data_IF_302696882750
#
_entry.id   IF_302696882750
#
_cell.length_a   1.000
_cell.length_b   1.000
_cell.length_c   1.000
_cell.angle_alpha   90.00
_cell.angle_beta   90.00
_cell.angle_gamma   90.00
#
_symmetry.space_group_name_H-M   'P 1'
#
loop_
_entity.id
_entity.type
_entity.pdbx_description
1 polymer ?
#
# COMPACT_ATOMS: atom_id res chain seq x y z
N UNK A 1 -7.52 3.92 -32.09
CA UNK A 1 -9.11 3.59 -31.45
C UNK A 1 -8.44 2.64 -30.32
N UNK A 2 -8.56 3.42 -29.05
CA UNK A 2 -8.17 2.64 -28.12
C UNK A 2 -9.29 1.99 -27.57
N UNK A 3 -9.36 0.25 -27.24
CA UNK A 3 -10.00 -0.68 -27.47
C UNK A 3 -10.09 -0.14 -25.50
N UNK A 4 -10.86 0.64 -25.14
CA UNK A 4 -11.01 0.98 -23.55
C UNK A 4 -11.70 -0.84 -23.22
N UNK A 5 -11.29 -1.75 -22.71
CA UNK A 5 -11.56 -3.06 -22.62
C UNK A 5 -12.32 -3.05 -21.27
N UNK A 6 -13.71 -2.87 -21.28
CA UNK A 6 -14.52 -2.47 -20.18
C UNK A 6 -14.64 -4.41 -19.52
N UNK A 7 -13.48 -4.16 -18.52
CA UNK A 7 -13.82 -5.48 -17.66
C UNK A 7 -14.26 -5.13 -16.41
N UNK A 8 -15.17 -6.78 -16.87
CA UNK A 8 -16.39 -6.92 -16.04
C UNK A 8 -15.83 -7.89 -14.80
N UNK A 9 -17.08 -7.14 -13.26
CA UNK A 9 -16.80 -7.53 -11.90
C UNK A 9 -17.09 -9.04 -11.88
N UNK A 10 -17.40 -9.57 -12.76
CA UNK A 10 -17.99 -11.03 -12.45
C UNK A 10 -16.93 -12.12 -12.75
N UNK A 11 -15.50 -11.98 -12.88
CA UNK A 11 -14.19 -12.68 -13.61
C UNK A 11 -13.66 -12.97 -11.95
N UNK A 12 -14.32 -12.46 -10.71
CA UNK A 12 -13.33 -13.00 -9.78
C UNK A 12 -14.39 -14.82 -10.04
N UNK A 13 -13.01 -15.91 -9.56
CA UNK A 13 -13.07 -17.05 -9.76
C UNK A 13 -13.04 -18.03 -8.45
N UNK A 14 -11.53 -17.12 -7.94
CA UNK A 14 -11.46 -17.84 -6.81
C UNK A 14 -11.73 -16.88 -5.31
N UNK A 15 -11.51 -17.95 -4.21
CA UNK A 15 -12.06 -17.11 -3.03
C UNK A 15 -10.44 -16.57 -2.57
N UNK A 16 -9.29 -17.01 -2.76
CA UNK A 16 -8.22 -16.26 -2.91
C UNK A 16 -8.22 -14.82 -3.30
N UNK A 17 -8.80 -14.49 -4.82
CA UNK A 17 -9.30 -13.62 -5.47
C UNK A 17 -10.04 -12.33 -4.62
N UNK A 18 -11.10 -13.00 -4.53
CA UNK A 18 -11.99 -12.39 -3.55
C UNK A 18 -11.21 -11.56 -2.45
N UNK A 19 -10.41 -12.35 -1.28
CA UNK A 19 -9.92 -11.75 -0.68
C UNK A 19 -8.71 -10.72 -0.82
N UNK A 20 -7.95 -10.74 -1.68
CA UNK A 20 -7.53 -9.76 -2.36
C UNK A 20 -8.18 -8.36 -2.53
N UNK A 21 -8.93 -8.49 -3.11
CA UNK A 21 -9.61 -7.49 -3.52
C UNK A 21 -10.44 -6.43 -2.34
N UNK A 22 -11.27 -7.53 -1.10
CA UNK A 22 -11.43 -7.26 0.08
C UNK A 22 -10.71 -6.90 0.94
N UNK A 23 -9.42 -7.28 1.10
CA UNK A 23 -8.11 -6.41 1.67
C UNK A 23 -7.68 -5.52 1.10
N UNK A 24 -7.92 -4.98 -0.19
CA UNK A 24 -6.82 -3.69 -0.55
C UNK A 24 -8.16 -2.87 -0.41
N UNK A 25 -9.68 -3.15 -0.88
CA UNK A 25 -10.65 -2.21 -0.21
C UNK A 25 -10.51 -2.04 1.42
N UNK A 26 -10.59 -2.66 1.94
CA UNK A 26 -10.43 -2.22 3.56
C UNK A 26 -9.10 -1.59 4.05
N UNK A 27 -8.28 -1.90 3.08
CA UNK A 27 -7.07 -0.89 2.98
C UNK A 27 -7.02 0.58 2.95
N UNK A 28 -8.24 0.92 1.73
CA UNK A 28 -8.27 2.34 1.42
C UNK A 28 -9.37 2.93 2.38
N UNK A 29 -10.41 1.93 3.08
CA UNK A 29 -11.24 2.60 3.86
C UNK A 29 -10.37 2.41 4.83
N UNK A 30 -9.69 2.20 5.50
CA UNK A 30 -8.68 2.35 6.67
C UNK A 30 -8.07 3.41 6.39
N UNK A 31 -7.33 3.91 5.29
CA UNK A 31 -6.63 5.18 4.63
C UNK A 31 -8.10 6.36 4.63
N UNK A 32 -8.65 6.36 3.99
CA UNK A 32 -10.03 7.16 4.30
C UNK A 32 -10.24 7.60 5.69
N UNK A 33 -10.73 6.83 6.67
CA UNK A 33 -11.23 6.80 7.52
C UNK A 33 -9.65 7.73 9.16
N UNK A 34 -8.70 7.44 8.17
CA UNK A 34 -7.37 7.90 8.83
C UNK A 34 -7.16 9.21 7.91
N UNK A 35 -7.33 9.03 7.01
CA UNK A 35 -6.85 10.66 6.36
C UNK A 35 -7.57 12.26 7.21
N UNK A 36 -8.49 12.50 7.63
CA UNK A 36 -9.01 13.41 8.44
C UNK A 36 -8.58 13.14 9.52
N UNK A 37 -7.73 12.72 10.25
CA UNK A 37 -7.53 12.67 11.43
C UNK A 37 -5.54 12.98 11.15
N UNK A 38 -4.78 12.69 9.76
CA UNK A 38 -3.52 12.65 9.92
C UNK A 38 -3.70 14.14 8.74
N UNK A 39 -4.62 14.72 8.15
CA UNK A 39 -4.23 15.74 7.40
C UNK A 39 -3.06 15.68 5.88
N UNK A 40 -3.17 14.08 5.69
CA UNK A 40 -1.90 13.91 4.89
C UNK A 40 -2.12 13.43 3.32
N UNK A 41 -3.23 13.49 2.84
CA UNK A 41 -4.03 13.03 1.97
C UNK A 41 -5.28 13.66 1.30
N UNK A 42 -5.32 14.15 0.18
CA UNK A 42 -6.73 14.16 -0.17
C UNK A 42 -7.36 12.65 -0.08
N UNK A 43 -8.87 13.11 0.41
CA UNK A 43 -9.45 11.63 0.50
C UNK A 43 -9.89 11.13 -1.12
N UNK A 44 -9.84 9.48 -0.94
CA UNK A 44 -9.64 8.58 -2.05
C UNK A 44 -10.93 7.76 -2.30
N UNK A 45 -11.84 7.94 -1.63
CA UNK A 45 -13.03 7.52 -1.95
C UNK A 45 -14.18 7.98 -2.60
N UNK A 46 -14.14 9.53 -2.92
CA UNK A 46 -15.38 9.75 -3.71
C UNK A 46 -15.27 10.01 -5.05
N UNK A 47 -13.85 9.91 -5.56
CA UNK A 47 -13.27 10.24 -6.75
C UNK A 47 -13.68 9.25 -7.73
N UNK A 48 -13.25 8.14 -7.46
CA UNK A 48 -12.59 6.61 -8.22
C UNK A 48 -13.93 5.35 -7.53
N UNK A 49 -14.53 4.53 -8.83
CA UNK A 49 -14.30 3.27 -8.83
C UNK A 49 -13.47 2.43 -8.51
N UNK A 50 -13.00 2.32 -7.23
CA UNK A 50 -11.94 1.48 -6.27
C UNK A 50 -12.08 0.04 -6.71
N UNK A 51 -13.07 -0.26 -6.21
CA UNK A 51 -13.14 -1.82 -6.62
C UNK A 51 -13.20 -2.24 -8.40
N UNK A 52 -13.31 -1.72 -9.08
CA UNK A 52 -13.33 -2.08 -10.48
C UNK A 52 -11.80 -1.88 -10.70
N UNK A 53 -11.13 -0.46 -10.37
CA UNK A 53 -9.70 -0.47 -10.52
C UNK A 53 -9.03 -1.48 -10.12
N UNK A 54 -9.36 -2.06 -8.59
CA UNK A 54 -8.36 -2.90 -7.92
C UNK A 54 -8.57 -4.51 -8.82
N UNK A 55 -9.97 -4.70 -9.61
CA UNK A 55 -10.14 -5.87 -10.23
C UNK A 55 -9.54 -5.98 -11.04
N UNK A 56 -9.75 -4.97 -12.30
CA UNK A 56 -9.04 -4.29 -13.17
C UNK A 56 -7.38 -5.17 -13.36
N UNK A 57 -6.90 -4.60 -11.94
CA UNK A 57 -5.49 -4.66 -11.82
C UNK A 57 -5.18 -6.14 -11.84
N UNK A 58 -6.02 -7.37 -10.71
CA UNK A 58 -5.66 -8.25 -10.45
C UNK A 58 -5.79 -9.10 -11.70
N UNK A 59 -6.83 -9.30 -12.69
CA UNK A 59 -7.01 -9.74 -13.94
C UNK A 59 -5.76 -9.24 -14.85
N UNK A 60 -5.01 -7.81 -14.46
CA UNK A 60 -4.01 -7.40 -15.54
C UNK A 60 -2.89 -8.17 -15.37
N UNK A 61 -2.53 -8.09 -14.16
CA UNK A 61 -1.57 -9.37 -13.01
C UNK A 61 -2.00 -11.03 -13.84
N UNK A 62 -3.01 -11.23 -13.62
CA UNK A 62 -3.37 -12.71 -14.15
C UNK A 62 -3.00 -12.95 -15.98
N UNK A 63 -3.43 -11.95 -16.72
CA UNK A 63 -2.73 -12.22 -17.60
C UNK A 63 -1.65 -11.84 -18.40
N UNK A 64 -0.60 -10.96 -17.62
CA UNK A 64 0.66 -11.34 -17.78
C UNK A 64 1.34 -12.24 -17.07
N UNK A 65 0.63 -13.07 -16.45
CA UNK A 65 1.25 -14.80 -15.56
C UNK A 65 1.19 -15.34 -17.26
N UNK A 66 0.26 -15.24 -17.78
CA UNK A 66 -0.19 -15.82 -18.98
C UNK A 66 0.62 -15.37 -20.69
N UNK A 67 1.45 -14.80 -20.64
CA UNK A 67 2.16 -13.96 -21.36
C UNK A 67 1.51 -13.38 -22.59
N UNK A 68 0.02 -12.95 -22.02
CA UNK A 68 -0.44 -12.19 -22.85
C UNK A 68 -0.14 -10.38 -22.98
N UNK A 69 -0.55 -10.13 -24.43
CA UNK A 69 -0.38 -9.22 -24.67
C UNK A 69 -1.33 -8.33 -23.89
N UNK A 70 -1.18 -7.18 -22.98
CA UNK A 70 -2.42 -6.42 -22.40
C UNK A 70 -1.97 -4.89 -22.58
N UNK A 71 -3.24 -3.87 -21.90
CA UNK A 71 -3.14 -2.20 -21.81
C UNK A 71 -3.20 -2.30 -20.25
N UNK A 72 -2.12 -1.94 -19.71
CA UNK A 72 -2.08 -1.52 -18.27
C UNK A 72 -3.32 -0.41 -17.95
N UNK A 73 -3.86 -1.12 -16.61
CA UNK A 73 -4.55 0.28 -16.89
C UNK A 73 -4.44 1.50 -15.89
N UNK A 74 -4.62 2.46 -16.63
CA UNK A 74 -4.16 3.72 -16.19
C UNK A 74 -4.68 4.33 -14.99
N UNK A 75 -3.58 4.32 -13.90
CA UNK A 75 -3.86 4.36 -12.29
C UNK A 75 -4.01 5.66 -11.95
N UNK A 76 -4.71 6.47 -10.84
CA UNK A 76 -4.57 7.45 -10.27
C UNK A 76 -3.75 7.19 -9.64
N UNK A 77 -2.92 8.76 -9.41
CA UNK A 77 -1.93 8.72 -8.58
C UNK A 77 -1.74 8.13 -7.08
N UNK A 78 -2.93 8.30 -6.41
CA UNK A 78 -3.20 8.11 -5.75
C UNK A 78 -3.42 6.66 -5.11
N UNK A 79 -4.07 5.94 -6.26
CA UNK A 79 -4.21 4.13 -5.94
C UNK A 79 -2.95 3.70 -6.99
N UNK A 80 -1.64 4.30 -7.13
CA UNK A 80 -0.77 3.81 -8.12
C UNK A 80 0.07 2.35 -7.91
N UNK A 81 0.36 2.84 -6.75
CA UNK A 81 1.15 1.81 -5.79
C UNK A 81 -0.19 0.66 -5.37
N UNK A 82 -0.55 0.68 -4.99
CA UNK A 82 -1.54 -0.43 -4.72
C UNK A 82 -2.22 -0.91 -6.16
N UNK A 83 -2.51 -0.84 -6.68
CA UNK A 83 -2.90 -0.89 -8.41
C UNK A 83 -1.41 -1.82 -8.53
N UNK A 84 0.01 -1.72 -8.90
CA UNK A 84 0.82 -2.45 -9.01
C UNK A 84 0.95 -3.41 -7.63
N UNK A 85 0.88 -3.12 -6.70
CA UNK A 85 0.90 -4.52 -5.47
C UNK A 85 -0.26 -5.73 -5.75
N UNK A 86 -1.58 -4.99 -6.26
CA UNK A 86 -2.50 -5.83 -6.68
C UNK A 86 -2.29 -6.50 -7.97
N UNK A 87 -1.51 -5.93 -9.38
CA UNK A 87 -1.25 -6.49 -10.36
C UNK A 87 -0.12 -7.36 -10.05
N UNK A 88 0.90 -7.59 -9.06
CA UNK A 88 1.66 -8.59 -8.80
C UNK A 88 0.87 -9.61 -7.77
N UNK A 89 0.11 -9.64 -7.12
CA UNK A 89 -1.11 -10.69 -6.49
C UNK A 89 -1.60 -11.33 -7.71
N UNK A 90 -1.92 -10.52 -8.51
CA UNK A 90 -2.69 -11.34 -9.50
C UNK A 90 -1.90 -12.70 -10.65
N UNK A 91 -0.70 -11.53 -10.62
CA UNK A 91 0.08 -12.63 -11.47
C UNK A 91 1.19 -13.84 -10.56
N UNK A 92 0.69 -13.35 -9.25
CA UNK A 92 1.12 -14.11 -8.27
C UNK A 92 0.22 -15.48 -8.12
N UNK A 93 -1.05 -15.53 -8.32
CA UNK A 93 -2.24 -16.09 -7.79
C UNK A 93 -2.31 -17.22 -9.03
N UNK A 94 -1.83 -16.63 -10.48
CA UNK A 94 -2.14 -17.19 -11.33
C UNK A 94 -0.67 -18.28 -11.39
N UNK A 95 0.15 -18.20 -10.80
CA UNK A 95 1.29 -18.91 -11.20
C UNK A 95 1.42 -19.53 -9.87
N UNK A 96 0.47 -19.73 -8.60
CA UNK A 96 0.15 -20.56 -7.42
C UNK A 96 1.58 -19.94 -6.95
N UNK A 97 2.26 -18.86 -7.11
CA UNK A 97 2.98 -18.50 -6.26
C UNK A 97 2.91 -18.19 -4.56
N UNK A 98 3.54 -18.25 -3.95
CA UNK A 98 3.16 -17.90 -2.70
C UNK A 98 3.14 -16.21 -2.00
N UNK A 99 1.98 -15.73 -1.53
CA UNK A 99 2.18 -14.02 -1.40
C UNK A 99 2.93 -13.89 -0.07
N UNK A 100 3.77 -13.03 -0.56
CA UNK A 100 4.86 -12.71 0.73
C UNK A 100 5.10 -11.05 0.19
N UNK A 101 4.97 -10.47 1.32
CA UNK A 101 5.29 -9.35 1.19
C UNK A 101 6.75 -8.24 0.05
N UNK A 102 7.49 -9.28 0.69
CA UNK A 102 9.04 -8.94 -0.24
C UNK A 102 8.73 -9.05 -1.86
N UNK A 103 8.07 -10.52 -2.35
CA UNK A 103 7.61 -10.70 -3.47
C UNK A 103 6.83 -9.44 -4.09
N UNK A 104 5.53 -9.57 -3.57
CA UNK A 104 4.53 -8.59 -4.19
C UNK A 104 5.50 -7.10 -4.16
N UNK A 105 6.02 -6.57 -3.47
CA UNK A 105 6.50 -5.09 -3.25
C UNK A 105 7.88 -5.76 -4.44
N UNK A 106 8.65 -6.18 -5.01
CA UNK A 106 9.91 -6.89 -5.95
C UNK A 106 8.45 -6.49 -7.05
N UNK A 107 7.50 -7.59 -7.37
CA UNK A 107 7.06 -7.89 -8.39
C UNK A 107 6.24 -6.39 -9.04
N UNK A 108 6.36 -5.67 -8.17
CA UNK A 108 5.37 -5.05 -8.39
C UNK A 108 5.96 -3.84 -8.93
N UNK A 109 7.49 -3.69 -8.37
CA UNK A 109 8.40 -2.68 -8.40
C UNK A 109 8.55 -2.86 -10.30
N UNK A 110 9.23 -4.21 -10.32
CA UNK A 110 9.28 -4.48 -12.22
C UNK A 110 7.90 -4.39 -13.10
N UNK A 111 6.92 -4.60 -12.46
CA UNK A 111 5.82 -4.27 -13.50
C UNK A 111 5.22 -2.72 -13.95
N UNK A 112 5.84 -1.90 -12.61
CA UNK A 112 5.63 -0.26 -12.76
C UNK A 112 6.21 0.27 -13.47
N UNK A 113 7.85 -0.36 -13.62
CA UNK A 113 9.00 0.35 -14.29
C UNK A 113 9.51 1.70 -14.11
N UNK A 114 9.37 2.51 -13.03
CA UNK A 114 9.41 3.10 -11.98
C UNK A 114 9.83 3.56 -10.98
N UNK A 115 11.19 4.30 -11.05
CA UNK A 115 12.49 4.65 -10.36
C UNK A 115 11.87 5.21 -9.00
N UNK A 116 10.64 5.84 -9.15
CA UNK A 116 10.21 6.70 -7.43
C UNK A 116 9.35 5.51 -6.92
N UNK A 117 8.46 4.42 -7.45
CA UNK A 117 7.77 3.21 -6.91
C UNK A 117 8.57 2.23 -6.86
N UNK A 118 9.65 1.90 -7.24
CA UNK A 118 10.78 1.30 -6.53
C UNK A 118 11.28 1.35 -5.44
N UNK A 119 11.56 3.00 -5.23
CA UNK A 119 12.46 3.37 -4.28
C UNK A 119 11.45 3.38 -2.91
N UNK A 120 10.01 3.97 -2.94
CA UNK A 120 8.68 3.61 -2.33
C UNK A 120 8.71 2.45 -2.09
N UNK A 121 8.68 1.38 -2.66
CA UNK A 121 8.37 -0.32 -2.24
C UNK A 121 9.39 -0.55 -1.68
N UNK A 122 10.88 -0.47 -1.38
CA UNK A 122 11.96 -0.54 -1.11
C UNK A 122 11.87 0.27 0.63
N UNK A 123 11.11 1.63 0.42
CA UNK A 123 11.02 1.66 2.04
C UNK A 123 9.62 1.12 2.85
N UNK A 124 8.90 1.00 2.51
CA UNK A 124 7.88 0.05 2.92
C UNK A 124 8.05 -1.49 2.86
N UNK A 125 9.03 -2.14 2.27
CA UNK A 125 10.06 -3.11 2.67
C UNK A 125 10.55 -3.43 3.66
N UNK A 126 11.49 -2.46 4.07
CA UNK A 126 12.60 -2.13 4.86
C UNK A 126 12.84 -1.29 6.33
N UNK A 127 11.18 -0.33 6.12
CA UNK A 127 11.33 0.81 6.93
C UNK A 127 9.72 0.61 8.09
N UNK A 128 8.45 0.13 6.87
CA UNK A 128 7.35 0.82 7.24
C UNK A 128 6.81 -0.11 7.73
N UNK A 129 6.90 -1.32 6.95
CA UNK A 129 6.11 -2.92 7.40
C UNK A 129 6.79 -3.35 8.54
N UNK A 130 7.83 -3.40 8.62
CA UNK A 130 8.21 -4.34 10.01
C UNK A 130 7.61 -3.58 11.15
N UNK A 131 7.67 -2.17 11.26
CA UNK A 131 7.66 -1.13 12.34
C UNK A 131 5.62 -1.19 12.49
N UNK A 132 5.19 -1.75 10.94
CA UNK A 132 3.84 -1.25 11.28
C UNK A 132 3.31 -2.49 12.05
N UNK A 133 3.80 -3.74 11.39
CA UNK A 133 3.58 -5.29 11.74
C UNK A 133 3.77 -5.30 13.09
N UNK A 134 4.76 -4.70 14.06
CA UNK A 134 5.04 -5.70 15.36
C UNK A 134 4.09 -4.68 16.03
N UNK A 135 4.02 -3.18 16.07
CA UNK A 135 3.26 -2.36 16.47
C UNK A 135 1.75 -2.87 16.87
N UNK A 136 0.99 -3.36 15.64
CA UNK A 136 -0.13 -4.24 15.20
C UNK A 136 0.24 -5.25 16.02
N UNK A 137 0.86 -6.08 15.98
CA UNK A 137 0.50 -7.68 16.60
C UNK A 137 0.92 -7.42 18.65
N UNK A 138 1.59 -5.96 18.66
CA UNK A 138 1.44 -5.25 20.16
C UNK A 138 -0.08 -4.75 20.45
N UNK A 139 -0.44 -4.72 19.45
CA UNK A 139 -2.40 -4.52 19.80
C UNK A 139 -2.60 -2.80 20.26
N UNK A 140 -1.30 -2.10 19.48
CA UNK A 140 -1.70 -0.91 19.34
C UNK A 140 -2.55 -0.35 17.85
N UNK A 141 -2.95 0.60 18.15
CA UNK A 141 -4.13 1.68 17.38
C UNK A 141 -3.47 1.12 15.62
N UNK A 142 -4.24 1.15 14.75
CA UNK A 142 -3.97 1.21 13.60
C UNK A 142 -3.23 2.79 13.60
N UNK A 143 -3.75 4.20 13.97
CA UNK A 143 -3.38 5.13 14.05
C UNK A 143 -1.70 5.39 14.17
N UNK A 144 -1.72 4.84 15.15
CA UNK A 144 -0.24 5.25 16.61
C UNK A 144 0.68 3.82 15.68
N UNK A 145 0.61 2.89 15.02
CA UNK A 145 1.15 2.24 14.29
C UNK A 145 1.64 3.07 12.79
N UNK A 146 0.63 3.52 12.14
CA UNK A 146 1.04 4.35 11.11
C UNK A 146 1.44 5.07 11.33
N UNK A 147 1.89 6.44 12.26
CA UNK A 147 1.96 7.35 12.90
C UNK A 147 3.59 7.22 13.34
N UNK A 148 3.83 5.91 13.49
CA UNK A 148 5.24 5.73 14.17
C UNK A 148 5.75 5.27 13.07
N UNK A 149 5.37 4.53 11.92
CA UNK A 149 5.77 3.96 10.51
C UNK A 149 6.24 5.22 10.18
N UNK A 150 5.63 6.76 9.77
CA UNK A 150 6.32 7.69 9.12
C UNK A 150 7.33 8.39 10.22
N UNK A 151 7.39 8.19 11.45
CA UNK A 151 8.27 8.87 11.90
C UNK A 151 9.85 7.93 11.67
N UNK A 152 9.14 6.68 11.35
CA UNK A 152 10.24 5.91 11.01
C UNK A 152 11.00 5.83 9.47
N UNK A 153 10.40 6.98 8.83
CA UNK A 153 10.23 6.82 7.68
C UNK A 153 11.15 8.36 7.26
N UNK A 154 10.62 9.29 7.96
CA UNK A 154 11.52 10.65 8.07
C UNK A 154 12.35 10.35 8.69
N UNK A 155 12.48 9.76 9.96
CA UNK A 155 14.27 9.55 10.47
C UNK A 155 15.42 9.20 9.37
N UNK A 156 14.97 8.02 8.61
CA UNK A 156 16.07 7.29 7.63
C UNK A 156 16.11 8.17 5.98
N UNK A 157 14.69 8.75 5.70
CA UNK A 157 14.12 8.85 4.19
C UNK A 157 14.39 9.90 3.91
N UNK A 158 13.66 11.03 4.84
CA UNK A 158 13.63 12.69 4.54
C UNK A 158 14.60 13.20 4.04
N UNK A 159 14.23 13.56 3.25
CA UNK A 159 15.58 14.68 2.45
C UNK A 159 16.15 16.03 3.43
N UNK A 160 14.87 16.71 4.23
CA UNK A 160 15.37 17.54 5.01
C UNK A 160 16.35 16.94 6.49
N UNK A 161 17.34 17.04 6.26
CA UNK A 161 19.01 17.08 7.67
C UNK A 161 17.87 17.21 8.71
N UNK A 162 17.02 18.52 8.59
CA UNK A 162 17.08 19.11 10.04
C UNK A 162 15.32 17.93 10.42
N UNK A 163 14.44 17.65 9.38
CA UNK A 163 13.26 17.06 9.80
C UNK A 163 13.93 15.44 10.34
N UNK A 164 15.17 14.84 9.98
CA UNK A 164 15.89 14.01 10.05
C UNK A 164 16.48 13.60 11.39
N UNK A 165 16.89 14.53 11.91
CA UNK A 165 17.69 14.65 13.34
C UNK A 165 16.24 14.92 14.54
N UNK A 166 15.32 15.96 13.95
CA UNK A 166 14.41 16.20 15.16
C UNK A 166 13.36 14.37 15.26
N UNK A 167 13.35 13.86 14.05
CA UNK A 167 12.43 12.64 13.99
C UNK A 167 13.55 11.73 14.84
N UNK A 168 14.65 11.66 14.30
CA UNK A 168 15.44 10.50 15.40
C UNK A 168 15.36 11.10 17.27
N UNK A 169 15.54 12.10 17.33
CA UNK A 169 15.40 12.60 18.79
C UNK A 169 14.11 12.23 19.45
N UNK A 170 12.44 12.47 18.71
CA UNK A 170 11.75 11.65 19.19
C UNK A 170 11.65 10.38 19.00
N UNK A 171 12.02 9.53 18.08
CA UNK A 171 12.45 8.33 18.41
C UNK A 171 12.98 8.17 19.78
N UNK A 172 14.27 8.44 20.30
CA UNK A 172 14.84 8.29 21.30
C UNK A 172 13.84 8.09 22.01
N UNK A 173 13.41 9.52 21.95
CA UNK A 173 12.39 9.08 23.41
C UNK A 173 10.65 8.41 23.43
N UNK A 174 10.90 7.33 22.30
CA UNK A 174 10.17 6.78 22.24
C UNK A 174 8.74 6.71 21.54
N UNK A 175 9.45 7.84 20.70
CA UNK A 175 8.27 8.59 19.61
C UNK A 175 6.84 8.55 19.79
N UNK A 176 5.85 7.90 19.03
CA UNK A 176 4.54 8.36 18.56
C UNK A 176 3.75 7.41 20.12
N UNK A 177 4.51 6.71 20.60
CA UNK A 177 3.97 5.77 21.79
C UNK A 177 4.55 5.87 22.99
N UNK A 178 5.44 6.50 23.50
CA UNK A 178 6.58 7.40 24.61
C UNK A 178 4.77 8.18 25.40
N UNK A 179 5.46 7.65 26.74
CA UNK A 179 4.61 8.35 27.89
C UNK A 179 4.77 10.12 27.79
N UNK A 180 2.84 10.21 27.40
CA UNK A 180 2.56 11.86 27.11
C UNK A 180 2.65 11.88 25.83
N UNK A 181 2.85 11.03 24.44
CA UNK A 181 2.54 11.21 23.15
C UNK A 181 1.32 10.73 22.73
N UNK A 182 0.83 10.38 21.68
CA UNK A 182 -0.29 10.48 21.06
C UNK A 182 -1.07 9.45 21.40
N UNK A 183 -0.48 8.28 21.57
CA UNK A 183 -1.08 6.71 21.94
C UNK A 183 -1.89 7.38 23.42
N UNK A 184 -1.54 8.64 24.57
CA UNK A 184 -2.03 9.05 25.61
C UNK A 184 -3.32 9.74 25.35
N UNK A 185 -3.52 10.57 23.89
CA UNK A 185 -4.41 11.70 23.36
C UNK A 185 -5.36 10.85 22.69
N UNK A 186 -5.39 9.85 22.21
CA UNK A 186 -6.07 9.06 22.07
C UNK A 186 -7.07 7.53 22.01
N UNK A 187 -6.30 7.53 23.92
CA UNK A 187 -6.92 7.09 24.37
C UNK A 187 -8.15 6.94 25.01
#
# INVERSE_FOLDING_TARGET
MEETVLLDIQRIQTSEQSNIILRSIRAIDLVNHLTPALGIIESLSEQYNVQKILVTCLYAGQQLAMDRRIVLPLLPESLYLLGGVVMAAGKAVEKRETLTHNRLCEEAGKLLKDDAAWESFDVIRSIALPVYRRLVKEQRTHVASLLQALLHILAWRSESAWARDQAQRMLWAAGVIGRGAIDSLIA
#
